data_IF_495049463336
#
_entry.id   IF_495049463336
#
_cell.length_a   1.000
_cell.length_b   1.000
_cell.length_c   1.000
_cell.angle_alpha   90.00
_cell.angle_beta   90.00
_cell.angle_gamma   90.00
#
_symmetry.space_group_name_H-M   'P 1'
#
loop_
_entity.id
_entity.type
_entity.pdbx_description
1 polymer ?
#
# COMPACT_ATOMS: atom_id res chain seq x y z
N UNK A 1 -9.43 -7.96 2.60
CA UNK A 1 -9.50 -6.92 1.19
C UNK A 1 -8.17 -5.60 1.69
N UNK A 2 -7.26 -5.84 0.65
CA UNK A 2 -6.12 -4.71 0.67
C UNK A 2 -5.79 -3.85 -0.50
N UNK A 3 -5.83 -2.35 0.00
CA UNK A 3 -6.18 -1.51 -1.37
C UNK A 3 -5.38 -0.33 -0.78
N UNK A 4 -4.04 0.21 -1.65
CA UNK A 4 -3.19 1.20 -1.37
C UNK A 4 -3.69 2.47 -2.67
N UNK A 5 -3.48 3.43 -2.09
CA UNK A 5 -4.38 4.14 -3.11
C UNK A 5 -5.35 4.32 -4.04
N UNK A 6 -5.42 4.05 -5.33
CA UNK A 6 -6.29 3.60 -6.44
C UNK A 6 -5.94 1.98 -6.65
N UNK A 7 -5.35 1.20 -5.92
CA UNK A 7 -4.48 -0.10 -6.40
C UNK A 7 -5.21 -1.04 -5.68
N UNK A 8 -5.81 -1.75 -6.31
CA UNK A 8 -6.55 -3.13 -5.60
C UNK A 8 -5.65 -4.46 -5.44
N UNK A 9 -5.15 -4.79 -4.34
CA UNK A 9 -4.23 -5.83 -4.52
C UNK A 9 -4.89 -7.13 -4.41
N UNK A 10 -4.36 -7.63 -5.56
CA UNK A 10 -4.67 -9.00 -6.26
C UNK A 10 -3.73 -9.97 -5.65
N UNK A 11 -2.83 -9.79 -5.80
CA UNK A 11 -1.77 -10.06 -4.91
C UNK A 11 -0.37 -9.66 -4.78
N UNK A 12 0.20 -10.09 -3.19
CA UNK A 12 1.78 -9.69 -2.60
C UNK A 12 2.25 -8.80 -3.78
N UNK A 13 3.24 -9.85 -4.77
CA UNK A 13 4.22 -9.58 -5.67
C UNK A 13 3.59 -8.39 -6.32
N UNK A 14 2.38 -8.70 -7.13
CA UNK A 14 2.08 -7.15 -7.78
C UNK A 14 1.81 -5.90 -7.29
N UNK A 15 1.25 -6.16 -5.78
CA UNK A 15 1.67 -5.09 -4.61
C UNK A 15 3.16 -4.29 -4.46
N UNK A 16 4.04 -5.14 -4.71
CA UNK A 16 5.19 -4.60 -4.40
C UNK A 16 5.87 -3.98 -5.48
N UNK A 17 5.54 -4.71 -6.62
CA UNK A 17 5.83 -3.65 -7.79
C UNK A 17 5.17 -2.63 -8.03
N UNK A 18 4.14 -2.49 -7.62
CA UNK A 18 3.31 -1.05 -8.07
C UNK A 18 3.80 0.13 -7.11
N UNK A 19 4.28 -0.72 -5.64
CA UNK A 19 4.63 0.34 -5.01
C UNK A 19 6.07 1.02 -5.09
N UNK A 20 6.66 -0.30 -5.70
CA UNK A 20 7.98 0.29 -6.03
C UNK A 20 8.28 1.49 -7.26
N UNK A 21 7.20 1.53 -7.80
CA UNK A 21 7.27 2.75 -8.67
C UNK A 21 6.81 3.94 -8.33
N UNK A 22 6.15 3.83 -6.99
CA UNK A 22 5.19 5.28 -6.39
C UNK A 22 7.03 5.87 -6.12
N UNK A 23 6.19 7.18 -6.08
CA UNK A 23 7.31 7.93 -5.58
C UNK A 23 7.50 8.24 -4.32
N UNK A 24 9.16 8.30 -3.44
CA UNK A 24 9.21 8.26 -1.89
C UNK A 24 8.28 9.52 -1.52
N UNK A 25 8.12 9.05 -0.17
CA UNK A 25 7.63 10.04 1.12
C UNK A 25 6.37 10.76 0.21
N UNK A 26 5.76 9.77 -0.43
CA UNK A 26 4.19 10.41 -0.87
C UNK A 26 3.52 9.85 0.40
N UNK A 27 2.30 10.41 0.21
CA UNK A 27 1.19 9.70 1.60
C UNK A 27 0.05 9.27 0.67
N UNK A 28 -0.34 8.18 1.16
CA UNK A 28 -1.22 7.48 0.35
C UNK A 28 -2.31 7.19 1.08
N UNK A 29 -3.52 6.56 0.75
CA UNK A 29 -4.73 6.05 1.64
C UNK A 29 -4.25 4.75 1.65
N UNK A 30 -4.27 3.68 2.61
CA UNK A 30 -4.80 2.25 2.57
C UNK A 30 -5.50 1.79 3.18
N UNK A 31 -6.56 1.24 2.54
CA UNK A 31 -8.17 0.52 2.49
C UNK A 31 -7.43 -0.63 3.44
N UNK A 32 -7.95 -1.38 4.52
CA UNK A 32 -7.50 -2.96 4.77
C UNK A 32 -8.82 -3.30 5.79
N UNK A 33 -9.29 -4.32 5.28
CA UNK A 33 -10.28 -4.94 6.05
C UNK A 33 -9.60 -6.25 6.69
N UNK A 34 -10.16 -5.96 8.02
CA UNK A 34 -9.81 -7.11 9.47
C UNK A 34 -11.31 -7.03 9.90
N UNK A 35 -11.65 -8.74 9.87
CA UNK A 35 -12.31 -9.36 10.20
C UNK A 35 -13.75 -8.51 9.22
N UNK A 36 -14.67 -8.13 9.74
CA UNK A 36 -15.48 -7.25 9.32
C UNK A 36 -15.39 -5.96 9.19
N UNK A 37 -14.56 -5.42 9.56
CA UNK A 37 -14.29 -3.74 9.77
C UNK A 37 -13.32 -3.07 8.42
N UNK A 38 -13.51 -2.66 7.85
CA UNK A 38 -12.70 -1.62 6.94
C UNK A 38 -12.08 -0.27 7.77
N UNK A 39 -11.03 -0.78 7.68
CA UNK A 39 -9.74 0.18 8.29
C UNK A 39 -9.37 1.58 7.50
N UNK A 40 -8.98 2.39 7.33
CA UNK A 40 -8.57 3.44 6.31
C UNK A 40 -7.02 4.06 7.20
N UNK A 41 -5.99 4.29 6.98
CA UNK A 41 -4.71 4.36 7.10
C UNK A 41 -4.22 5.51 6.21
N UNK A 42 -3.50 6.51 6.35
CA UNK A 42 -2.61 7.17 5.82
C UNK A 42 -1.22 7.28 6.02
N UNK A 43 -0.25 6.42 5.47
CA UNK A 43 0.49 5.91 4.86
C UNK A 43 2.05 6.65 3.93
N UNK A 44 2.71 6.84 4.37
CA UNK A 44 3.84 7.32 4.30
C UNK A 44 5.20 6.27 3.16
N UNK A 45 4.91 6.29 2.38
CA UNK A 45 5.82 5.51 1.16
C UNK A 45 7.82 6.06 1.44
N UNK A 46 7.69 4.78 1.59
CA UNK A 46 9.81 5.24 1.57
C UNK A 46 10.68 4.34 1.02
N UNK A 47 11.73 5.25 0.81
CA UNK A 47 12.67 4.18 -0.02
C UNK A 47 12.97 2.75 0.55
N UNK A 48 13.39 1.68 -0.01
CA UNK A 48 13.85 0.35 0.00
C UNK A 48 15.45 0.46 0.55
N UNK A 49 15.46 0.04 1.78
CA UNK A 49 17.10 0.32 2.40
C UNK A 49 17.41 -1.36 2.01
N UNK A 50 18.39 -1.59 1.24
CA UNK A 50 19.03 -2.48 1.35
C UNK A 50 20.04 -2.49 1.98
N UNK A 51 20.05 -3.46 3.56
CA UNK A 51 21.13 -3.40 4.26
C UNK A 51 22.06 -5.42 3.92
#
# INVERSE_FOLDING_TARGET
MLKVGDIEAFSPSQMMEELAEMKPYTTVKVLVQRDEQLLNFDVTITELQTQ
#
